data_IF_871266017198
#
_entry.id   IF_871266017198
#
_cell.length_a   1.000
_cell.length_b   1.000
_cell.length_c   1.000
_cell.angle_alpha   90.00
_cell.angle_beta   90.00
_cell.angle_gamma   90.00
#
_symmetry.space_group_name_H-M   'P 1'
#
loop_
_entity.id
_entity.type
_entity.pdbx_description
1 polymer ?
#
# COMPACT_ATOMS: atom_id res chain seq x y z
N UNK A 1 -0.80 16.25 -12.83
CA UNK A 1 -0.79 15.15 -11.77
C UNK A 1 -1.70 13.81 -11.73
N UNK A 2 -1.39 12.75 -11.45
CA UNK A 2 -1.87 11.56 -11.26
C UNK A 2 -2.97 11.27 -9.95
N UNK A 3 -1.79 12.26 -8.86
CA UNK A 3 -2.53 12.85 -7.76
C UNK A 3 -4.28 13.28 -7.88
N UNK A 4 -4.22 14.38 -9.03
CA UNK A 4 -5.36 15.30 -8.85
C UNK A 4 -6.44 15.13 -10.18
N UNK A 5 -5.76 14.31 -10.94
CA UNK A 5 -6.26 14.49 -11.84
C UNK A 5 -5.79 12.66 -12.63
N UNK A 6 -6.85 11.90 -12.59
CA UNK A 6 -6.58 10.45 -13.35
C UNK A 6 -7.94 10.02 -14.08
N UNK A 7 -8.21 9.56 -14.91
CA UNK A 7 -7.22 9.34 -15.82
C UNK A 7 -6.88 10.75 -16.48
N UNK A 8 -5.21 11.03 -16.87
CA UNK A 8 -4.63 11.87 -17.60
C UNK A 8 -3.69 11.73 -18.61
N UNK A 9 -2.63 12.38 -18.94
CA UNK A 9 -1.83 11.80 -20.12
C UNK A 9 -0.75 11.45 -18.54
N UNK A 10 0.16 10.41 -18.34
CA UNK A 10 0.93 9.75 -17.76
C UNK A 10 2.44 10.52 -17.52
N UNK A 11 2.57 10.89 -16.06
CA UNK A 11 3.38 11.66 -15.99
C UNK A 11 4.85 10.53 -15.43
N UNK A 12 4.59 9.37 -15.60
CA UNK A 12 6.02 8.63 -15.61
C UNK A 12 5.85 7.47 -16.05
N UNK A 13 6.60 6.56 -16.86
CA UNK A 13 6.43 4.93 -17.31
C UNK A 13 5.61 4.52 -16.36
N UNK A 14 4.46 4.07 -17.58
CA UNK A 14 3.29 3.09 -16.88
C UNK A 14 3.93 1.56 -17.31
N UNK A 15 3.34 0.53 -16.60
CA UNK A 15 3.54 -1.13 -17.04
C UNK A 15 2.69 -1.41 -18.17
N UNK A 16 2.70 -2.09 -18.98
CA UNK A 16 1.53 -2.48 -19.46
C UNK A 16 0.69 -2.71 -19.52
N UNK A 17 0.43 -3.41 -18.06
CA UNK A 17 -1.46 -3.38 -18.03
C UNK A 17 -1.99 -2.05 -17.35
N UNK A 18 -1.10 -0.96 -17.03
CA UNK A 18 -1.68 0.09 -16.96
C UNK A 18 -1.74 0.67 -18.55
N UNK A 19 -1.08 0.40 -19.27
CA UNK A 19 -1.46 1.23 -20.65
C UNK A 19 -2.59 0.57 -21.19
N UNK A 20 -2.97 -0.86 -21.39
CA UNK A 20 -4.20 -1.66 -21.23
C UNK A 20 -5.42 -1.35 -21.07
N UNK A 21 -5.24 -1.01 -19.56
CA UNK A 21 -6.46 -0.47 -18.54
C UNK A 21 -6.69 1.20 -19.49
N UNK A 22 -5.76 2.07 -19.54
CA UNK A 22 -6.44 3.15 -20.32
C UNK A 22 -6.61 3.45 -21.08
N UNK A 23 -6.25 2.31 -22.58
CA UNK A 23 -6.72 2.48 -23.60
C UNK A 23 -7.97 1.44 -23.76
N UNK A 24 -8.49 0.63 -23.27
CA UNK A 24 -9.67 -0.39 -23.18
C UNK A 24 -10.78 0.09 -22.26
N UNK A 25 -10.48 0.51 -20.98
CA UNK A 25 -11.56 0.70 -20.02
C UNK A 25 -11.48 2.05 -19.43
N UNK A 26 -11.22 3.03 -20.15
CA UNK A 26 -11.86 4.74 -20.25
C UNK A 26 -12.93 4.61 -21.29
N UNK A 27 -14.00 5.36 -19.93
CA UNK A 27 -15.40 5.72 -20.58
C UNK A 27 -15.64 6.47 -19.95
N UNK A 28 -16.20 8.01 -21.32
CA UNK A 28 -16.59 9.13 -20.77
C UNK A 28 -15.36 10.19 -19.81
N UNK A 29 -14.40 9.97 -19.58
CA UNK A 29 -12.89 10.25 -18.94
C UNK A 29 -13.24 9.31 -17.86
N UNK A 30 -13.54 8.25 -17.56
CA UNK A 30 -13.60 7.71 -16.37
C UNK A 30 -13.01 6.64 -16.56
N UNK A 31 -12.18 5.61 -15.35
CA UNK A 31 -11.59 4.64 -15.76
C UNK A 31 -12.95 3.71 -15.03
N UNK A 32 -13.40 2.86 -15.95
CA UNK A 32 -14.33 1.56 -15.76
C UNK A 32 -13.57 0.45 -14.87
N UNK A 33 -13.55 -0.04 -13.35
CA UNK A 33 -13.14 -1.28 -13.30
C UNK A 33 -14.01 -2.49 -14.17
N UNK A 34 -13.30 -3.68 -14.56
CA UNK A 34 -13.88 -4.56 -15.34
C UNK A 34 -14.76 -5.57 -14.20
N UNK A 35 -14.92 -6.44 -14.37
CA UNK A 35 -15.98 -7.42 -13.05
C UNK A 35 -14.40 -8.31 -12.81
N UNK A 36 -14.70 -8.86 -11.47
CA UNK A 36 -13.38 -9.72 -11.00
C UNK A 36 -11.76 -8.90 -11.16
N UNK A 37 -11.88 -7.36 -11.09
CA UNK A 37 -10.85 -6.47 -10.70
C UNK A 37 -11.03 -5.57 -10.12
N UNK A 38 -10.09 -4.98 -9.22
CA UNK A 38 -10.03 -4.03 -8.91
C UNK A 38 -9.02 -2.89 -9.48
N UNK A 39 -9.10 -1.16 -8.60
CA UNK A 39 -8.50 -0.05 -8.79
C UNK A 39 -8.11 -0.05 -7.00
N UNK A 40 -6.46 -0.43 -6.77
CA UNK A 40 -6.03 -0.03 -5.91
C UNK A 40 -5.34 1.47 -5.58
N UNK A 41 -5.49 2.29 -4.89
CA UNK A 41 -4.82 3.35 -4.81
C UNK A 41 -4.30 3.22 -3.27
N UNK A 42 -2.99 4.17 -3.25
CA UNK A 42 -2.59 4.29 -1.78
C UNK A 42 -3.14 5.59 -1.25
N UNK A 43 -2.76 5.86 0.00
CA UNK A 43 -3.92 6.79 0.53
C UNK A 43 -2.29 8.30 0.24
N UNK A 44 -1.06 8.15 0.75
CA UNK A 44 -0.11 8.71 0.16
C UNK A 44 0.13 8.83 -1.09
N UNK A 45 -0.96 9.47 -1.83
CA UNK A 45 -0.91 9.93 -3.33
C UNK A 45 0.08 10.30 -4.00
N UNK A 46 1.02 10.87 -3.64
CA UNK A 46 2.32 11.29 -3.95
C UNK A 46 3.50 10.14 -3.85
N UNK A 47 3.21 9.43 -3.23
CA UNK A 47 4.06 8.22 -2.98
C UNK A 47 3.92 6.85 -2.92
N UNK A 48 2.69 6.58 -4.19
CA UNK A 48 2.07 5.32 -3.86
C UNK A 48 1.79 5.09 -5.54
N UNK A 49 3.26 3.74 -5.52
CA UNK A 49 2.81 2.90 -7.19
C UNK A 49 2.42 1.88 -7.18
N UNK A 50 0.84 2.76 -7.15
CA UNK A 50 -0.63 2.22 -7.17
C UNK A 50 -1.32 2.30 -8.84
N UNK A 51 -2.16 1.10 -8.87
CA UNK A 51 -2.61 1.05 -10.13
C UNK A 51 -3.52 2.29 -11.44
N UNK A 52 -2.86 3.33 -10.93
CA UNK A 52 -2.60 4.32 -11.72
C UNK A 52 -1.51 4.25 -12.32
N UNK A 53 -0.38 3.53 -12.02
CA UNK A 53 0.80 2.94 -12.35
C UNK A 53 1.17 1.84 -13.24
N UNK A 54 0.42 0.92 -12.67
CA UNK A 54 0.69 -0.97 -12.73
C UNK A 54 -0.96 -1.44 -13.39
N UNK A 55 -1.90 -1.28 -13.41
CA UNK A 55 -3.05 -1.29 -13.76
C UNK A 55 -4.17 -2.24 -12.95
N UNK A 56 -5.04 -2.90 -12.83
CA UNK A 56 -6.43 -3.11 -12.60
C UNK A 56 -5.08 -5.04 -11.23
N UNK A 57 -5.57 -4.98 -10.41
CA UNK A 57 -5.74 -6.23 -9.45
C UNK A 57 -6.57 -7.19 -10.36
N UNK A 58 -6.21 -8.21 -10.21
CA UNK A 58 -7.38 -9.54 -10.46
C UNK A 58 -7.57 -10.29 -8.90
N UNK A 59 -8.70 -10.66 -8.88
CA UNK A 59 -9.72 -10.71 -7.34
C UNK A 59 -8.57 -12.06 -7.02
N UNK A 60 -7.88 -12.83 -8.21
CA UNK A 60 -7.32 -14.25 -7.27
C UNK A 60 -6.04 -13.25 -7.00
N UNK A 61 -5.64 -12.41 -7.09
CA UNK A 61 -4.10 -11.65 -6.71
C UNK A 61 -4.27 -10.96 -5.32
N UNK A 62 -5.38 -10.88 -4.46
CA UNK A 62 -5.86 -10.56 -2.92
C UNK A 62 -5.90 -11.81 -2.19
N UNK A 63 -4.95 -11.66 -1.75
CA UNK A 63 -4.99 -12.61 0.03
C UNK A 63 -5.87 -12.95 0.88
N UNK A 64 -6.53 -11.75 1.53
CA UNK A 64 -7.18 -10.85 1.77
C UNK A 64 -6.88 -9.77 2.63
N UNK A 65 -8.01 -9.27 3.27
CA UNK A 65 -8.13 -7.86 4.07
C UNK A 65 -7.11 -7.55 5.03
N UNK A 66 -6.59 -6.59 5.39
CA UNK A 66 -5.79 -6.30 6.71
C UNK A 66 -6.09 -6.27 7.92
N UNK A 67 -6.71 -7.52 8.21
CA UNK A 67 -7.41 -7.99 9.42
C UNK A 67 -7.20 -7.19 11.02
N UNK A 68 -5.77 -7.09 10.74
CA UNK A 68 -5.04 -6.71 12.40
C UNK A 68 -3.72 -5.84 11.92
N UNK A 69 -3.59 -4.49 12.42
CA UNK A 69 -1.95 -4.33 12.49
C UNK A 69 -1.54 -4.91 14.00
N UNK A 70 -0.75 -6.04 13.32
CA UNK A 70 0.15 -6.83 14.32
C UNK A 70 0.86 -6.07 15.13
N UNK A 71 1.76 -5.42 14.67
CA UNK A 71 2.89 -4.47 15.49
C UNK A 71 2.73 -3.32 14.66
N UNK A 72 3.22 -1.92 15.44
CA UNK A 72 3.94 -0.69 15.06
C UNK A 72 5.01 0.20 15.98
N UNK A 73 5.92 0.34 15.85
CA UNK A 73 7.23 0.45 16.16
C UNK A 73 8.04 1.62 15.31
N UNK A 74 8.20 2.46 16.35
CA UNK A 74 8.73 4.05 16.22
C UNK A 74 10.45 3.49 15.58
N UNK A 75 10.48 3.73 14.71
CA UNK A 75 11.79 3.47 14.63
C UNK A 75 12.94 4.80 13.55
N UNK A 76 13.36 5.50 13.28
CA UNK A 76 14.66 6.22 12.63
C UNK A 76 14.82 5.26 11.53
N UNK A 77 14.55 6.26 10.41
CA UNK A 77 15.22 5.41 9.03
C UNK A 77 16.90 4.89 9.18
N UNK A 78 17.62 5.52 9.78
CA UNK A 78 18.91 5.38 9.60
C UNK A 78 19.45 3.34 10.15
N UNK A 79 18.49 3.20 10.73
CA UNK A 79 18.47 1.68 11.87
C UNK A 79 18.21 0.86 10.92
N UNK A 80 17.15 1.07 10.03
CA UNK A 80 16.92 0.30 8.87
C UNK A 80 17.63 -0.91 7.90
N UNK A 81 18.93 0.66 7.98
CA UNK A 81 19.61 0.06 6.59
C UNK A 81 21.49 -0.12 7.24
N UNK A 82 21.35 -0.96 8.36
CA UNK A 82 21.97 -1.40 9.35
C UNK A 82 22.01 -2.44 9.00
N UNK A 83 23.38 -3.35 8.18
CA UNK A 83 23.65 -4.83 8.04
C UNK A 83 23.83 -5.69 9.61
N UNK A 84 23.98 -4.96 10.46
CA UNK A 84 24.00 -6.00 11.78
C UNK A 84 22.71 -5.98 12.42
N UNK A 85 22.03 -6.61 11.80
CA UNK A 85 20.13 -6.23 12.32
C UNK A 85 20.24 -7.69 13.26
N UNK A 86 21.22 -8.74 13.52
CA UNK A 86 21.01 -9.88 14.41
C UNK A 86 22.63 -9.37 15.15
N UNK A 87 22.09 -8.20 16.03
CA UNK A 87 23.00 -7.99 17.46
C UNK A 87 22.29 -8.68 18.55
N UNK A 88 22.78 -9.19 19.85
CA UNK A 88 22.06 -8.74 21.06
C UNK A 88 21.86 -7.90 21.87
N UNK A 89 22.33 -6.56 21.31
CA UNK A 89 22.03 -5.38 21.88
C UNK A 89 20.96 -4.99 20.97
N UNK A 90 20.75 -5.07 19.93
CA UNK A 90 19.37 -4.73 19.23
C UNK A 90 18.21 -6.07 19.87
N UNK A 91 18.39 -7.08 20.21
CA UNK A 91 17.39 -7.89 20.91
C UNK A 91 17.17 -7.57 22.08
N UNK A 92 17.93 -6.96 23.16
CA UNK A 92 18.15 -6.12 24.14
C UNK A 92 17.03 -5.05 23.81
N UNK A 93 17.63 -4.17 23.51
CA UNK A 93 16.85 -2.79 22.95
C UNK A 93 15.31 -3.00 22.47
N UNK A 94 15.00 -4.00 22.05
CA UNK A 94 13.95 -4.54 21.25
C UNK A 94 13.07 -4.71 22.21
N UNK A 95 13.56 -5.90 22.95
CA UNK A 95 13.25 -6.07 24.75
C UNK A 95 12.30 -5.16 25.23
N UNK A 96 13.73 -4.62 25.88
CA UNK A 96 13.67 -3.43 27.14
C UNK A 96 12.37 -1.89 26.45
N UNK A 97 12.35 -1.94 25.04
CA UNK A 97 11.70 -0.66 24.51
C UNK A 97 10.88 -1.26 23.63
N UNK A 98 10.01 -2.63 24.20
CA UNK A 98 9.05 -3.04 23.34
C UNK A 98 7.71 -2.37 23.78
N UNK A 99 7.52 -2.16 25.40
CA UNK A 99 6.24 -1.57 25.52
C UNK A 99 6.36 -0.38 25.68
N UNK A 100 7.79 0.63 25.30
CA UNK A 100 7.57 2.15 25.27
C UNK A 100 7.22 2.54 24.03
N UNK A 101 8.19 2.03 22.90
CA UNK A 101 7.78 2.24 22.12
C UNK A 101 6.98 1.94 20.63
N UNK A 102 5.99 0.75 21.50
CA UNK A 102 5.07 0.02 20.86
C UNK A 102 4.02 1.20 20.44
N UNK A 103 3.63 1.42 19.20
CA UNK A 103 2.37 2.37 19.53
C UNK A 103 0.78 1.95 19.38
N UNK A 104 0.40 1.59 20.70
CA UNK A 104 -0.70 1.03 21.20
C UNK A 104 -2.17 1.35 20.91
N UNK A 105 -1.83 2.52 20.34
CA UNK A 105 -2.99 3.38 19.90
C UNK A 105 -3.57 2.91 18.52
N UNK A 106 -3.00 2.01 17.53
CA UNK A 106 -2.79 1.58 16.25
C UNK A 106 -2.51 -0.26 16.36
N UNK A 107 -2.21 -0.85 17.56
CA UNK A 107 -2.08 -2.14 17.87
C UNK A 107 -2.93 -2.70 18.16
N UNK A 108 -3.41 -3.76 17.54
CA UNK A 108 -4.71 -4.93 17.73
C UNK A 108 -5.77 -3.60 17.13
N UNK A 109 -6.09 -2.77 16.09
CA UNK A 109 -7.00 -1.99 16.29
C UNK A 109 -7.21 -2.87 14.61
N UNK A 110 -9.02 -3.13 14.95
CA UNK A 110 -9.83 -3.94 13.85
C UNK A 110 -9.83 -2.78 13.46
N UNK A 111 -9.20 -2.17 11.84
CA UNK A 111 -9.65 -1.53 10.78
C UNK A 111 -10.95 -1.79 10.77
N UNK A 112 -12.12 -0.73 10.36
CA UNK A 112 -13.50 -0.81 9.54
C UNK A 112 -13.63 -1.16 8.46
N UNK A 113 -13.70 -2.47 8.26
CA UNK A 113 -13.78 -3.19 6.57
C UNK A 113 -14.87 -3.54 6.41
N UNK A 114 -14.88 -2.64 5.30
CA UNK A 114 -16.61 -2.88 4.67
C UNK A 114 -17.10 -4.12 4.06
N UNK A 115 -17.98 -5.14 3.43
CA UNK A 115 -18.05 -5.97 2.79
C UNK A 115 -17.75 -5.92 1.70
N UNK A 116 -16.94 -6.98 1.05
CA UNK A 116 -16.68 -6.90 -0.27
C UNK A 116 -17.73 -7.85 -1.23
N UNK A 117 -19.39 -7.08 -1.56
CA UNK A 117 -19.97 -8.02 -2.26
C UNK A 117 -19.52 -8.03 -3.52
#
# INVERSE_FOLDING_TARGET
SYRDNFPSEPNARLAEPAYDMLAHHVVNGEVVVPPGHYFAMGDNRDNSLDSRYWGFVPRENIIGKPAIIFWSYDTSTERLADPNIISIDHLLDLGLNFFTKTRWKRTLMVPRAYPLG
#
